data_IF_587217331306
#
_entry.id   IF_587217331306
#
_cell.length_a   1.000
_cell.length_b   1.000
_cell.length_c   1.000
_cell.angle_alpha   90.00
_cell.angle_beta   90.00
_cell.angle_gamma   90.00
#
_symmetry.space_group_name_H-M   'P 1'
#
loop_
_entity.id
_entity.type
_entity.pdbx_description
1 polymer ?
#
# COMPACT_ATOMS: atom_id res chain seq x y z
N UNK A 1 -28.86 23.14 29.66
CA UNK A 1 -27.25 23.45 29.71
C UNK A 1 -26.91 21.76 28.97
N UNK A 2 -26.27 21.88 27.89
CA UNK A 2 -25.54 21.23 26.93
C UNK A 2 -24.34 20.98 27.57
N UNK A 3 -24.37 19.47 27.98
CA UNK A 3 -23.20 18.95 28.70
C UNK A 3 -21.91 19.50 28.27
N UNK A 4 -20.97 20.18 28.94
CA UNK A 4 -19.42 20.38 28.77
C UNK A 4 -18.69 19.13 28.15
N UNK A 5 -19.81 17.64 28.72
CA UNK A 5 -19.05 16.49 28.75
C UNK A 5 -19.16 16.05 26.92
N UNK A 6 -20.58 16.55 26.21
CA UNK A 6 -20.60 15.99 25.02
C UNK A 6 -19.90 16.93 23.82
N UNK A 7 -19.48 18.02 24.46
CA UNK A 7 -18.75 19.30 23.40
C UNK A 7 -16.80 18.66 23.71
N UNK A 8 -16.80 18.22 24.74
CA UNK A 8 -15.19 17.51 24.57
C UNK A 8 -14.84 16.31 24.14
N UNK A 9 -16.57 15.38 23.92
CA UNK A 9 -15.68 13.95 23.43
C UNK A 9 -15.99 14.86 21.91
N UNK A 10 -16.60 15.23 21.26
CA UNK A 10 -16.46 16.14 19.65
C UNK A 10 -15.14 16.28 19.66
N UNK A 11 -15.02 17.15 20.03
CA UNK A 11 -13.34 17.76 20.09
C UNK A 11 -12.22 16.97 19.79
N UNK A 12 -12.40 15.28 20.65
CA UNK A 12 -11.43 14.68 20.53
C UNK A 12 -11.87 13.83 19.55
N UNK A 13 -12.67 13.37 18.80
CA UNK A 13 -13.10 12.72 17.42
C UNK A 13 -12.35 13.34 16.57
N UNK A 14 -13.05 14.50 16.62
CA UNK A 14 -12.43 15.45 15.35
C UNK A 14 -11.02 15.78 14.97
N UNK A 15 -10.37 15.98 16.18
CA UNK A 15 -8.87 15.97 16.44
C UNK A 15 -8.52 14.42 16.02
N UNK A 16 -9.40 13.05 16.46
CA UNK A 16 -8.06 11.93 15.54
C UNK A 16 -8.83 11.71 13.89
N UNK A 17 -9.71 12.09 14.19
CA UNK A 17 -10.41 12.24 12.42
C UNK A 17 -9.11 12.87 11.70
N UNK A 18 -8.99 14.48 12.39
CA UNK A 18 -8.09 15.40 11.41
C UNK A 18 -6.38 14.36 11.37
N UNK A 19 -6.41 13.96 12.54
CA UNK A 19 -4.82 12.94 12.36
C UNK A 19 -5.16 12.07 11.63
N UNK A 20 -5.84 11.19 11.54
CA UNK A 20 -6.27 9.83 10.43
C UNK A 20 -6.27 9.96 9.09
N UNK A 21 -6.61 11.45 8.91
CA UNK A 21 -6.57 12.09 7.48
C UNK A 21 -4.96 12.62 6.99
N UNK A 22 -4.49 13.57 7.55
CA UNK A 22 -3.27 13.53 7.83
C UNK A 22 -2.04 12.52 7.29
N UNK A 23 -2.60 11.65 8.30
CA UNK A 23 -1.46 10.23 8.03
C UNK A 23 -1.68 9.56 6.45
N UNK A 24 -3.15 9.56 5.91
CA UNK A 24 -3.28 9.31 5.06
C UNK A 24 -2.54 9.90 3.78
N UNK A 25 -2.96 11.34 4.10
CA UNK A 25 -2.88 12.63 3.25
C UNK A 25 -1.02 12.42 2.81
N UNK A 26 -0.78 12.25 4.21
CA UNK A 26 1.18 12.10 3.83
C UNK A 26 1.52 10.57 3.52
N UNK A 27 1.00 9.33 3.36
CA UNK A 27 1.10 8.20 2.56
C UNK A 27 1.17 8.95 1.06
N UNK A 28 0.38 9.07 0.67
CA UNK A 28 -0.47 9.11 -0.54
C UNK A 28 1.12 10.27 -1.20
N UNK A 29 1.34 11.37 -0.41
CA UNK A 29 2.09 12.14 -0.85
C UNK A 29 3.48 11.30 -0.91
N UNK A 30 4.04 10.07 -0.26
CA UNK A 30 5.46 9.23 -0.47
C UNK A 30 5.14 8.30 -1.23
N UNK A 31 3.81 7.48 -1.48
CA UNK A 31 3.84 7.01 -3.12
C UNK A 31 3.74 7.76 -4.43
N UNK A 32 3.28 9.28 -4.41
CA UNK A 32 4.01 10.49 -5.29
C UNK A 32 5.27 10.25 -5.79
N UNK A 33 5.83 10.80 -4.54
CA UNK A 33 7.49 10.63 -4.50
C UNK A 33 8.18 9.81 -5.20
N UNK A 34 7.95 8.76 -4.54
CA UNK A 34 8.60 7.81 -4.85
C UNK A 34 8.07 6.53 -5.81
N UNK A 35 6.90 6.82 -6.67
CA UNK A 35 6.62 6.47 -7.77
C UNK A 35 7.57 6.59 -9.27
N UNK A 36 8.21 7.73 -9.19
CA UNK A 36 9.23 8.59 -9.91
C UNK A 36 10.72 7.45 -9.99
N UNK A 37 11.12 6.68 -8.93
CA UNK A 37 12.27 6.15 -8.25
C UNK A 37 12.00 4.83 -8.08
N UNK A 38 11.21 4.65 -8.07
CA UNK A 38 11.03 2.83 -7.86
C UNK A 38 11.21 2.06 -8.58
N UNK A 39 12.12 1.05 -8.50
CA UNK A 39 12.28 0.19 -9.40
C UNK A 39 11.75 -1.23 -9.20
N UNK A 40 11.14 -2.08 -9.62
CA UNK A 40 10.46 -3.57 -9.35
C UNK A 40 11.07 -4.52 -9.71
N UNK A 41 11.55 -5.29 -9.06
CA UNK A 41 12.29 -6.65 -8.90
C UNK A 41 11.83 -7.84 -8.70
N UNK A 42 10.11 -8.35 -8.91
CA UNK A 42 9.33 -9.36 -9.00
C UNK A 42 8.81 -9.03 -10.37
N UNK A 43 8.12 -10.18 -10.81
CA UNK A 43 7.23 -10.67 -11.83
C UNK A 43 5.57 -9.51 -11.54
N UNK A 44 5.06 -9.32 -11.99
CA UNK A 44 3.79 -8.82 -11.96
C UNK A 44 2.78 -9.78 -11.14
N UNK A 45 2.98 -11.30 -11.52
CA UNK A 45 2.51 -12.30 -10.90
C UNK A 45 2.73 -12.37 -9.50
N UNK A 46 3.75 -11.50 -8.69
CA UNK A 46 4.33 -11.86 -7.39
C UNK A 46 3.78 -11.14 -6.83
N UNK A 47 2.93 -9.85 -7.22
CA UNK A 47 2.30 -8.68 -6.55
C UNK A 47 1.29 -9.61 -6.02
N UNK A 48 0.96 -9.38 -4.69
CA UNK A 48 -0.11 -9.70 -3.99
C UNK A 48 -1.23 -8.25 -2.85
N UNK A 49 -0.04 -7.87 -2.78
CA UNK A 49 -0.55 -6.71 -1.95
C UNK A 49 -0.93 -5.77 -2.55
N UNK A 50 -2.04 -5.31 -1.87
CA UNK A 50 -2.70 -3.74 -2.88
C UNK A 50 -2.14 -2.98 -3.11
N UNK A 51 -1.37 -2.20 -1.96
CA UNK A 51 -0.63 -1.40 -2.21
C UNK A 51 0.55 -1.04 -3.01
N UNK A 52 0.59 -2.39 -3.40
CA UNK A 52 1.96 -2.44 -4.08
C UNK A 52 2.41 -2.26 -5.38
N UNK A 53 0.31 -2.81 -5.85
CA UNK A 53 -0.18 -2.80 -7.02
C UNK A 53 -0.34 -1.29 -7.60
N UNK A 54 -1.46 -1.01 -6.36
CA UNK A 54 -0.99 0.91 -6.59
C UNK A 54 0.28 1.66 -7.11
N UNK A 55 1.22 1.50 -6.18
CA UNK A 55 2.37 1.94 -6.45
C UNK A 55 2.95 1.56 -8.17
N UNK A 56 2.60 0.57 -8.43
CA UNK A 56 2.98 0.32 -10.16
C UNK A 56 2.16 0.64 -11.00
N UNK A 57 0.83 1.14 -10.26
CA UNK A 57 -0.48 1.90 -11.40
C UNK A 57 0.23 3.45 -11.21
N UNK A 58 0.69 3.68 -9.64
CA UNK A 58 0.80 5.36 -10.20
C UNK A 58 2.38 5.48 -11.04
N UNK A 59 2.87 4.76 -11.09
CA UNK A 59 4.06 4.86 -12.20
C UNK A 59 3.51 4.84 -13.31
N UNK A 60 2.32 4.82 -13.82
CA UNK A 60 1.77 4.32 -15.10
C UNK A 60 0.54 5.72 -14.86
N UNK A 61 0.93 6.67 -13.91
CA UNK A 61 -0.17 7.55 -13.80
C UNK A 61 -1.72 7.30 -13.63
N UNK A 62 -2.09 6.26 -13.34
CA UNK A 62 -3.20 6.07 -13.27
C UNK A 62 -3.61 6.46 -11.79
N UNK A 63 -5.09 6.93 -12.23
CA UNK A 63 -5.82 7.76 -10.87
C UNK A 63 -6.58 6.40 -9.99
N UNK A 64 -6.47 7.21 -8.70
CA UNK A 64 -7.64 6.41 -7.74
C UNK A 64 -8.93 5.23 -8.12
N UNK A 65 -9.49 6.75 -9.10
CA UNK A 65 -10.56 6.40 -9.88
C UNK A 65 -10.35 5.42 -10.82
N UNK A 66 -9.07 4.94 -11.22
CA UNK A 66 -9.02 3.58 -12.29
C UNK A 66 -8.79 2.50 -11.69
N UNK A 67 -7.77 2.81 -10.56
CA UNK A 67 -7.62 1.72 -9.35
C UNK A 67 -8.68 1.40 -8.58
N UNK A 68 -10.14 1.48 -8.89
CA UNK A 68 -11.17 0.83 -7.73
C UNK A 68 -11.38 -0.35 -8.20
N UNK A 69 -10.62 -1.72 -7.44
CA UNK A 69 -11.42 -2.76 -7.60
C UNK A 69 -10.75 -3.92 -6.67
N UNK A 70 -10.42 -5.48 -6.73
CA UNK A 70 -10.21 -6.30 -6.74
C UNK A 70 -8.70 -6.24 -7.44
N UNK A 71 -7.81 -6.74 -6.87
CA UNK A 71 -6.23 -7.28 -6.85
C UNK A 71 -6.14 -7.70 -8.60
N UNK A 72 -7.05 -8.68 -8.08
CA UNK A 72 -6.84 -9.36 -9.91
C UNK A 72 -7.49 -8.84 -11.18
N UNK A 73 -8.58 -7.20 -10.80
CA UNK A 73 -8.77 -6.17 -11.14
C UNK A 73 -7.59 -5.73 -11.55
N UNK A 74 -6.92 -4.47 -10.64
CA UNK A 74 -5.78 -4.08 -10.79
C UNK A 74 -4.19 -4.44 -11.30
N UNK A 75 -4.40 -6.00 -11.25
CA UNK A 75 -3.32 -6.63 -11.92
C UNK A 75 -3.55 -6.80 -13.74
N UNK A 76 -4.83 -6.95 -13.65
CA UNK A 76 -5.56 -7.04 -15.00
C UNK A 76 -5.07 -5.66 -15.92
N UNK A 77 -5.38 -4.70 -15.29
CA UNK A 77 -5.52 -3.29 -15.90
C UNK A 77 -3.52 -3.05 -15.94
N UNK A 78 -3.05 -2.90 -14.71
CA UNK A 78 -1.52 -2.98 -15.17
C UNK A 78 -1.24 -3.81 -16.42
N UNK A 79 -1.50 -4.78 -16.48
CA UNK A 79 -0.80 -6.03 -17.55
C UNK A 79 -1.29 -5.48 -18.85
N UNK A 80 -2.47 -5.13 -18.80
CA UNK A 80 -3.01 -4.59 -20.42
C UNK A 80 -2.30 -2.89 -20.65
N UNK A 81 -2.06 -2.53 -19.62
CA UNK A 81 -1.38 -1.39 -20.52
C UNK A 81 0.44 -1.16 -20.17
N UNK A 82 1.05 -2.16 -20.01
CA UNK A 82 2.21 -3.02 -20.06
C UNK A 82 2.20 -3.90 -21.77
N UNK A 83 0.79 -4.29 -21.95
CA UNK A 83 1.03 -4.85 -23.13
C UNK A 83 0.57 -4.03 -24.53
N UNK A 84 0.20 -2.78 -23.76
CA UNK A 84 0.02 -1.47 -25.06
C UNK A 84 1.04 -0.65 -25.04
N UNK A 85 2.20 -0.90 -23.79
CA UNK A 85 3.38 -0.08 -23.83
C UNK A 85 5.05 -0.78 -23.82
N UNK A 86 5.32 -1.40 -24.93
CA UNK A 86 6.08 -2.58 -24.86
C UNK A 86 7.52 -1.61 -24.42
N UNK A 87 7.58 -0.83 -24.35
CA UNK A 87 8.26 0.13 -24.58
C UNK A 87 9.04 0.25 -23.25
N UNK A 88 7.95 0.34 -22.16
CA UNK A 88 8.56 -0.46 -20.82
C UNK A 88 9.12 -1.85 -20.45
N UNK A 89 9.41 -2.28 -21.08
CA UNK A 89 10.11 -3.75 -21.49
C UNK A 89 11.75 -3.31 -21.52
N UNK A 90 12.05 -2.03 -22.25
CA UNK A 90 13.33 -1.37 -22.07
C UNK A 90 13.90 -0.56 -20.77
N UNK A 91 12.75 -0.06 -20.05
CA UNK A 91 12.80 0.43 -19.21
C UNK A 91 13.20 -0.27 -17.78
N UNK A 92 14.39 -0.38 -17.31
CA UNK A 92 15.30 -0.89 -15.82
C UNK A 92 14.60 -1.73 -15.18
N UNK A 93 13.79 -0.45 -14.72
CA UNK A 93 12.41 -0.10 -13.70
C UNK A 93 11.71 -0.81 -13.83
N UNK A 94 11.00 -1.31 -15.30
CA UNK A 94 9.43 -2.25 -15.24
C UNK A 94 9.84 -3.77 -15.92
N UNK A 95 11.14 -3.65 -15.98
CA UNK A 95 11.98 -4.90 -17.05
C UNK A 95 11.87 -6.12 -15.89
N UNK A 96 11.61 -6.22 -14.62
CA UNK A 96 11.33 -7.75 -14.34
C UNK A 96 9.87 -7.96 -14.16
N UNK A 97 8.90 -6.69 -13.95
CA UNK A 97 7.66 -7.16 -13.75
C UNK A 97 6.77 -8.06 -15.47
N UNK A 98 7.61 -7.79 -16.46
CA UNK A 98 7.67 -8.68 -18.11
C UNK A 98 7.93 -10.18 -17.05
N UNK A 99 8.62 -10.28 -16.56
CA UNK A 99 9.40 -11.81 -16.16
C UNK A 99 10.98 -11.92 -16.96
N UNK A 100 11.13 -11.20 -17.63
CA UNK A 100 12.34 -10.74 -18.30
C UNK A 100 13.71 -10.70 -17.19
N UNK A 101 13.95 -11.87 -16.36
CA UNK A 101 15.59 -11.67 -15.60
C UNK A 101 16.56 -10.76 -16.18
N UNK A 102 16.79 -9.41 -15.76
CA UNK A 102 18.22 -8.69 -16.51
C UNK A 102 19.23 -10.12 -16.26
N UNK A 103 19.99 -10.53 -17.35
CA UNK A 103 21.26 -11.36 -17.41
C UNK A 103 21.16 -12.13 -16.10
N UNK A 104 21.04 -12.71 -15.11
CA UNK A 104 21.83 -14.34 -14.79
C UNK A 104 20.57 -15.65 -14.71
N UNK A 105 21.41 -16.17 -15.79
CA UNK A 105 21.41 -18.11 -15.84
C UNK A 105 21.80 -17.89 -13.89
N UNK A 106 20.18 -18.53 -13.35
CA UNK A 106 20.54 -18.79 -11.93
C UNK A 106 19.63 -20.08 -12.55
N UNK A 107 19.82 -21.29 -12.39
CA UNK A 107 19.52 -23.04 -12.35
C UNK A 107 18.37 -23.14 -11.60
N UNK A 108 17.68 -23.35 -11.80
CA UNK A 108 16.28 -24.22 -11.07
C UNK A 108 16.55 -24.50 -10.10
N UNK A 109 16.69 -24.07 -8.71
CA UNK A 109 17.03 -24.64 -7.82
C UNK A 109 15.26 -24.99 -6.95
N UNK A 110 15.43 -26.33 -6.17
CA UNK A 110 14.00 -26.53 -5.71
C UNK A 110 13.72 -26.13 -4.54
N UNK A 111 12.61 -25.35 -4.65
CA UNK A 111 11.83 -25.51 -2.84
C UNK A 111 12.23 -25.14 -2.27
N UNK A 112 12.75 -23.72 -1.64
CA UNK A 112 12.84 -23.81 0.14
C UNK A 112 11.38 -22.79 0.28
N UNK A 113 10.92 -23.55 1.37
CA UNK A 113 10.16 -23.07 2.00
C UNK A 113 10.53 -22.39 2.79
N UNK A 114 10.71 -20.70 2.83
CA UNK A 114 10.60 -19.67 3.35
C UNK A 114 9.58 -19.44 4.59
N UNK A 115 9.76 -19.57 5.75
CA UNK A 115 8.90 -19.59 6.04
C UNK A 115 8.28 -18.15 6.30
N UNK A 116 6.75 -18.33 6.18
CA UNK A 116 6.15 -16.93 6.60
C UNK A 116 6.28 -16.43 7.78
N UNK A 117 7.01 -15.38 7.41
CA UNK A 117 7.03 -14.13 8.44
C UNK A 117 5.73 -13.29 8.13
N UNK A 118 4.68 -13.79 9.32
CA UNK A 118 3.57 -13.55 9.41
C UNK A 118 4.09 -11.62 10.04
N UNK A 119 4.50 -10.83 8.75
CA UNK A 119 4.16 -9.44 9.61
C UNK A 119 3.11 -8.77 10.46
N UNK A 120 2.81 -9.44 11.20
CA UNK A 120 2.03 -9.14 12.31
C UNK A 120 1.62 -7.35 12.39
N UNK A 121 0.85 -6.95 11.60
CA UNK A 121 0.10 -5.55 12.01
C UNK A 121 -0.57 -5.32 12.70
N UNK A 122 0.18 -5.46 14.15
CA UNK A 122 0.18 -5.02 15.25
C UNK A 122 -0.59 -3.83 15.50
N UNK A 123 -2.10 -3.69 15.51
CA UNK A 123 -3.20 -2.72 15.84
C UNK A 123 -2.78 -2.46 17.19
N UNK A 124 -2.42 -1.75 17.85
CA UNK A 124 -2.34 -0.99 19.10
C UNK A 124 -3.50 -0.47 19.61
N UNK A 125 -3.93 -1.96 20.17
CA UNK A 125 -5.10 -1.64 20.74
C UNK A 125 -5.08 -0.48 22.12
N UNK A 126 -5.54 0.74 22.17
CA UNK A 126 -5.09 1.33 22.84
C UNK A 126 -6.38 1.25 24.24
N UNK A 127 -5.99 0.49 25.15
CA UNK A 127 -6.85 0.12 25.88
C UNK A 127 -6.87 1.48 27.16
N UNK A 128 -8.23 1.66 27.17
CA UNK A 128 -8.63 2.81 28.11
C UNK A 128 -8.55 1.93 29.05
N UNK A 129 -8.27 2.32 30.21
CA UNK A 129 -8.42 2.42 31.82
C UNK A 129 -9.20 3.33 31.91
N UNK A 130 -10.29 3.58 32.39
CA UNK A 130 -10.88 4.30 33.06
C UNK A 130 -10.80 3.97 34.61
N UNK A 131 -9.87 4.43 35.06
CA UNK A 131 -9.83 4.45 36.59
C UNK A 131 -10.87 5.83 37.24
N UNK A 132 -11.82 4.90 37.82
CA UNK A 132 -12.86 5.61 38.09
C UNK A 132 -12.24 6.32 39.62
N UNK A 133 -11.88 7.03 39.93
CA UNK A 133 -11.69 7.58 41.07
C UNK A 133 -12.68 8.43 41.82
N UNK A 134 -13.85 7.49 42.44
CA UNK A 134 -14.76 8.38 43.33
C UNK A 134 -13.60 8.59 44.38
N UNK A 135 -14.14 10.12 44.72
CA UNK A 135 -13.89 10.75 46.05
C UNK A 135 -14.77 11.38 46.74
N UNK A 136 -15.29 10.71 47.85
CA UNK A 136 -16.24 11.05 48.76
C UNK A 136 -15.75 12.80 49.69
#
# INVERSE_FOLDING_TARGET
MIDAEETQKRGAEALKAKLKADVLHNQEQEHIRSADTKVFTSVLSRYTCKDDLKDIAACFHFTEDTMKGTNTQHLSQIKAYMEANPVLQANPRFAALYGQQCGGKVAESPSVESPEVEEDCDEPESSEEDTDSDSG
#
